data_IF_861892886274
#
_entry.id   IF_861892886274
#
_cell.length_a   1.000
_cell.length_b   1.000
_cell.length_c   1.000
_cell.angle_alpha   90.00
_cell.angle_beta   90.00
_cell.angle_gamma   90.00
#
_symmetry.space_group_name_H-M   'P 1'
#
loop_
_entity.id
_entity.type
_entity.pdbx_description
1 polymer ?
#
# COMPACT_ATOMS: atom_id res chain seq x y z
N UNK A 1 0.37 -11.73 13.43
CA UNK A 1 -0.21 -12.64 12.97
C UNK A 1 -0.79 -12.44 11.35
N UNK A 2 -0.12 -13.03 10.50
CA UNK A 2 -0.24 -12.30 8.90
C UNK A 2 -1.25 -13.43 8.42
N UNK A 3 -3.05 -12.57 8.77
CA UNK A 3 -4.04 -13.27 8.24
C UNK A 3 -4.17 -13.89 6.85
N UNK A 4 -3.13 -14.15 6.29
CA UNK A 4 -3.32 -14.67 4.89
C UNK A 4 -4.47 -15.32 4.17
N UNK A 5 -4.42 -16.02 4.85
CA UNK A 5 -6.11 -16.96 4.67
C UNK A 5 -7.24 -16.23 5.11
N UNK A 6 -7.45 -15.53 5.97
CA UNK A 6 -8.40 -14.28 5.47
C UNK A 6 -8.81 -13.19 4.78
N UNK A 7 -7.43 -12.48 4.30
CA UNK A 7 -7.38 -12.31 3.02
C UNK A 7 -7.38 -12.90 1.77
N UNK A 8 -7.17 -13.90 1.92
CA UNK A 8 -7.55 -14.27 0.71
C UNK A 8 -8.84 -14.80 0.41
N UNK A 9 -9.50 -15.31 1.24
CA UNK A 9 -10.98 -15.41 1.61
C UNK A 9 -11.60 -14.19 1.33
N UNK A 10 -11.34 -12.98 1.67
CA UNK A 10 -11.91 -11.23 1.25
C UNK A 10 -11.65 -11.20 0.06
N UNK A 11 -10.14 -11.24 -0.58
CA UNK A 11 -10.24 -10.84 -1.81
C UNK A 11 -10.93 -11.72 -3.07
N UNK A 12 -11.10 -13.01 -2.87
CA UNK A 12 -11.87 -13.86 -3.23
C UNK A 12 -13.08 -13.56 -3.75
N UNK A 13 -13.99 -13.24 -2.63
CA UNK A 13 -15.01 -12.24 -3.17
C UNK A 13 -15.27 -10.87 -3.67
N UNK A 14 -13.95 -10.24 -3.30
CA UNK A 14 -13.56 -8.84 -4.09
C UNK A 14 -13.13 -8.96 -5.19
N UNK A 15 -12.62 -10.05 -5.57
CA UNK A 15 -12.29 -10.43 -7.24
C UNK A 15 -13.14 -10.23 -8.30
N UNK A 16 -14.72 -10.58 -8.01
CA UNK A 16 -15.62 -10.42 -8.62
C UNK A 16 -16.22 -9.37 -9.22
N UNK A 17 -15.83 -8.05 -8.54
CA UNK A 17 -15.90 -6.45 -8.53
C UNK A 17 -15.22 -5.81 -9.29
N UNK A 18 -14.22 -6.64 -9.95
CA UNK A 18 -13.12 -6.06 -10.83
C UNK A 18 -13.15 -6.49 -12.17
N UNK A 19 -12.54 -5.70 -12.51
CA UNK A 19 -12.74 -5.49 -14.20
C UNK A 19 -11.19 -6.17 -14.44
N UNK A 20 -10.81 -6.52 -16.09
CA UNK A 20 -10.04 -7.08 -16.28
C UNK A 20 -8.81 -6.08 -16.06
N UNK A 21 -8.90 -4.89 -16.43
CA UNK A 21 -8.07 -4.03 -16.08
C UNK A 21 -7.75 -3.38 -14.64
N UNK A 22 -8.29 -3.34 -13.96
CA UNK A 22 -8.11 -3.37 -12.14
C UNK A 22 -7.33 -5.22 -12.24
N UNK A 23 -7.86 -5.96 -12.12
CA UNK A 23 -7.10 -7.13 -11.82
C UNK A 23 -5.38 -7.06 -12.75
N UNK A 24 -5.11 -6.71 -13.34
CA UNK A 24 -3.72 -6.45 -13.95
C UNK A 24 -3.38 -5.37 -13.46
N UNK A 25 -3.44 -4.59 -12.30
CA UNK A 25 -3.45 -3.64 -11.59
C UNK A 25 -2.28 -3.69 -10.28
N UNK A 26 -3.23 -4.71 -9.78
CA UNK A 26 -3.12 -5.20 -8.19
C UNK A 26 -2.09 -6.58 -8.36
N UNK A 27 -0.80 -6.19 -7.40
CA UNK A 27 -0.11 -7.29 -7.28
C UNK A 27 0.32 -7.70 -5.72
N UNK A 28 0.34 -8.59 -5.80
CA UNK A 28 0.82 -9.26 -4.30
C UNK A 28 2.19 -9.85 -3.97
N UNK A 29 3.19 -8.57 -2.82
CA UNK A 29 4.22 -8.94 -2.51
C UNK A 29 4.66 -9.98 -1.61
N UNK A 30 3.42 -9.92 -0.40
CA UNK A 30 3.65 -11.23 0.19
C UNK A 30 4.57 -10.41 1.40
N UNK A 31 5.66 -11.27 1.83
CA UNK A 31 6.58 -11.29 2.69
C UNK A 31 8.10 -9.97 2.15
N UNK A 32 7.64 -10.36 0.88
CA UNK A 32 8.90 -10.25 -0.08
C UNK A 32 8.92 -8.75 -0.61
N UNK A 33 9.34 -7.45 0.41
CA UNK A 33 8.87 -6.17 -0.37
C UNK A 33 9.90 -5.76 -1.29
N UNK A 34 11.27 -6.66 -1.98
CA UNK A 34 12.56 -6.11 -3.14
C UNK A 34 11.21 -6.36 -4.40
N UNK A 35 10.26 -7.22 -4.58
CA UNK A 35 9.11 -7.05 -5.51
C UNK A 35 8.24 -5.55 -5.59
N UNK A 36 8.35 -5.01 -4.80
CA UNK A 36 7.62 -4.06 -4.47
C UNK A 36 8.18 -2.86 -5.35
N UNK A 37 9.51 -3.01 -4.99
CA UNK A 37 11.10 -1.79 -5.94
C UNK A 37 10.69 -1.93 -7.05
N UNK A 38 10.57 -2.83 -8.27
CA UNK A 38 10.16 -2.98 -9.30
C UNK A 38 9.12 -2.28 -9.98
N UNK A 39 8.39 -2.22 -9.05
CA UNK A 39 6.69 -0.84 -9.21
C UNK A 39 6.96 0.65 -8.84
N UNK A 40 8.06 0.78 -7.98
CA UNK A 40 7.96 2.03 -6.66
C UNK A 40 9.02 2.56 -6.55
N UNK A 41 10.12 3.29 -7.02
CA UNK A 41 11.04 3.45 -6.72
C UNK A 41 11.32 3.36 -5.04
N UNK A 42 12.61 3.28 -4.64
CA UNK A 42 13.02 3.68 -3.01
C UNK A 42 12.80 4.67 -2.43
N UNK A 43 13.38 5.43 -3.33
CA UNK A 43 13.44 6.82 -3.06
C UNK A 43 12.07 7.49 -2.66
N UNK A 44 11.39 6.90 -2.92
CA UNK A 44 9.79 7.62 -2.50
C UNK A 44 8.76 6.63 -1.36
N UNK A 45 9.14 5.58 -0.80
CA UNK A 45 9.07 4.98 -0.31
C UNK A 45 9.90 4.90 1.69
N UNK A 46 9.01 5.13 2.59
CA UNK A 46 9.38 5.13 4.33
C UNK A 46 10.30 3.65 4.06
N UNK A 47 10.54 4.16 5.15
CA UNK A 47 11.81 2.73 5.43
C UNK A 47 11.40 1.40 6.08
N UNK A 48 10.04 1.47 6.90
CA UNK A 48 8.99 0.31 6.96
C UNK A 48 9.01 -0.48 5.49
N UNK A 49 8.93 -0.18 4.43
CA UNK A 49 8.67 -0.26 3.45
C UNK A 49 9.66 -1.06 2.62
N UNK A 50 11.27 -0.99 3.12
CA UNK A 50 12.58 -0.93 2.35
C UNK A 50 12.37 0.07 1.77
N UNK A 51 12.19 1.55 1.57
CA UNK A 51 12.69 2.75 0.84
C UNK A 51 13.69 3.57 1.81
N UNK A 52 13.86 4.69 1.84
CA UNK A 52 15.16 5.72 1.80
C UNK A 52 14.22 6.80 2.49
N UNK A 53 12.92 6.72 3.02
CA UNK A 53 12.36 8.26 3.16
C UNK A 53 12.10 7.63 5.14
N UNK A 54 12.65 8.69 5.57
CA UNK A 54 11.99 8.53 7.53
C UNK A 54 10.81 7.68 7.22
N UNK A 55 10.76 7.02 8.66
CA UNK A 55 9.49 6.42 8.75
C UNK A 55 8.21 6.93 8.98
N UNK A 56 7.39 6.69 8.09
CA UNK A 56 6.20 7.60 8.30
C UNK A 56 5.60 7.08 9.71
N UNK A 57 5.11 8.19 10.38
CA UNK A 57 4.44 7.32 11.73
C UNK A 57 3.41 8.20 11.12
N UNK A 58 2.08 7.54 11.40
CA UNK A 58 1.24 8.01 10.56
C UNK A 58 0.18 9.57 11.19
N UNK A 59 1.28 9.52 12.27
CA UNK A 59 0.86 11.49 12.93
C UNK A 59 1.51 12.68 11.67
N UNK A 60 2.63 11.93 10.67
CA UNK A 60 2.35 12.93 9.38
C UNK A 60 1.29 12.77 8.58
N UNK A 61 0.68 12.17 8.05
CA UNK A 61 -0.43 11.80 7.03
C UNK A 61 -1.21 12.52 7.69
N UNK A 62 -1.41 12.35 8.86
CA UNK A 62 -3.05 13.41 9.37
C UNK A 62 -2.14 14.50 9.81
N UNK A 63 -1.25 15.25 10.01
CA UNK A 63 -0.30 16.48 9.27
C UNK A 63 -0.82 16.88 8.24
N UNK A 64 -0.51 16.60 7.17
CA UNK A 64 -0.70 16.90 5.99
C UNK A 64 -2.45 17.02 5.64
N UNK A 65 -2.82 15.96 5.76
CA UNK A 65 -5.08 16.23 5.64
C UNK A 65 -5.33 17.12 6.56
N UNK A 66 -4.69 17.38 7.63
CA UNK A 66 -5.10 18.32 8.43
C UNK A 66 -4.56 19.84 8.18
N UNK A 67 -3.83 19.88 7.27
CA UNK A 67 -2.77 20.91 6.65
C UNK A 67 -3.61 21.58 5.43
N UNK A 68 -4.17 20.63 4.73
CA UNK A 68 -4.88 20.33 4.00
C UNK A 68 -6.78 21.10 3.85
N UNK A 69 -7.08 20.92 4.71
CA UNK A 69 -8.20 21.06 5.61
C UNK A 69 -8.69 22.57 6.06
N UNK A 70 -7.46 23.08 6.59
CA UNK A 70 -7.53 24.57 6.63
C UNK A 70 -7.60 25.75 5.21
N UNK A 71 -8.42 25.36 4.31
CA UNK A 71 -8.69 26.38 2.66
C UNK A 71 -10.13 25.59 2.68
N UNK A 72 -11.51 25.56 3.67
CA UNK A 72 -12.54 26.15 3.49
C UNK A 72 -13.22 26.69 4.35
#
# INVERSE_FOLDING_TARGET
MNDSVLFAMIFAIFKKFLDDSMKKRIFFHGNNMYSLHEHVDSSYLPKELGGELPSQDGAQLLAIISSDAVIK
#
